data_IF_983475407593
#
_entry.id   IF_983475407593
#
_cell.length_a   1.000
_cell.length_b   1.000
_cell.length_c   1.000
_cell.angle_alpha   90.00
_cell.angle_beta   90.00
_cell.angle_gamma   90.00
#
_symmetry.space_group_name_H-M   'P 1'
#
loop_
_entity.id
_entity.type
_entity.pdbx_description
1 polymer ?
#
# COMPACT_ATOMS: atom_id res chain seq x y z
N UNK A 1 9.98 -0.46 -6.19
CA UNK A 1 10.98 0.17 -5.85
C UNK A 1 12.15 -0.10 -4.86
N UNK A 2 13.40 0.01 -4.56
CA UNK A 2 14.37 0.19 -3.67
C UNK A 2 14.81 1.18 -2.89
N UNK A 3 14.30 1.48 -1.88
CA UNK A 3 14.42 2.99 -1.13
C UNK A 3 15.94 3.05 -0.47
N UNK A 4 16.90 3.07 -1.34
CA UNK A 4 18.19 2.90 -0.55
C UNK A 4 18.56 1.72 0.56
N UNK A 5 18.60 0.66 -0.39
CA UNK A 5 18.61 -0.28 0.73
C UNK A 5 20.37 -0.56 0.82
N UNK A 6 21.06 -0.93 2.16
CA UNK A 6 22.54 -1.41 2.07
C UNK A 6 23.12 -2.74 2.68
N UNK A 7 21.98 -3.52 2.01
CA UNK A 7 22.17 -5.05 1.98
C UNK A 7 21.84 -5.56 0.81
N UNK A 8 21.94 -6.96 0.64
CA UNK A 8 22.03 -7.80 -0.48
C UNK A 8 20.76 -7.32 -1.41
N UNK A 9 19.65 -6.64 -1.16
CA UNK A 9 18.48 -6.57 -2.11
C UNK A 9 18.63 -6.25 -3.20
N UNK A 10 19.64 -5.50 -3.71
CA UNK A 10 19.66 -5.09 -5.18
C UNK A 10 20.29 -6.48 -5.88
N UNK A 11 21.33 -7.18 -4.96
CA UNK A 11 22.18 -8.35 -5.76
C UNK A 11 21.23 -9.27 -6.11
N UNK A 12 20.34 -9.51 -5.43
CA UNK A 12 18.90 -10.98 -5.15
C UNK A 12 18.00 -10.18 -6.36
N UNK A 13 17.53 -8.97 -6.19
CA UNK A 13 16.59 -8.74 -7.26
C UNK A 13 17.58 -8.91 -8.89
N UNK A 14 18.25 -8.14 -9.50
CA UNK A 14 19.89 -8.68 -10.21
C UNK A 14 19.47 -9.91 -10.47
N UNK A 15 19.70 -11.29 -9.74
CA UNK A 15 19.73 -12.42 -9.99
C UNK A 15 18.73 -12.93 -10.21
N UNK A 16 17.30 -12.07 -9.62
CA UNK A 16 16.11 -12.92 -9.76
C UNK A 16 15.86 -12.75 -11.38
N UNK A 17 16.38 -11.34 -11.96
CA UNK A 17 16.27 -10.31 -13.28
C UNK A 17 16.65 -11.53 -14.31
N UNK A 18 18.11 -12.02 -13.67
CA UNK A 18 18.50 -13.15 -14.90
C UNK A 18 17.95 -14.60 -14.74
N UNK A 19 17.35 -14.92 -13.95
CA UNK A 19 16.52 -16.15 -13.81
C UNK A 19 15.28 -15.81 -14.67
N UNK A 20 14.85 -14.97 -14.94
CA UNK A 20 13.28 -14.75 -15.41
C UNK A 20 14.08 -14.88 -16.92
N UNK A 21 14.73 -13.56 -17.24
CA UNK A 21 15.23 -13.77 -18.71
C UNK A 21 15.27 -15.41 -19.17
N UNK A 22 16.18 -16.05 -18.05
CA UNK A 22 16.66 -17.19 -18.66
C UNK A 22 15.16 -18.18 -18.59
N UNK A 23 14.50 -18.61 -17.88
CA UNK A 23 13.23 -19.51 -18.20
C UNK A 23 12.42 -18.77 -19.05
N UNK A 24 12.53 -17.64 -19.67
CA UNK A 24 11.97 -17.00 -20.70
C UNK A 24 10.01 -16.99 -20.52
N UNK A 25 10.13 -15.96 -19.21
CA UNK A 25 8.69 -15.99 -18.51
C UNK A 25 8.43 -14.72 -19.56
N UNK A 26 7.14 -14.92 -20.55
CA UNK A 26 6.38 -14.33 -21.40
C UNK A 26 5.81 -13.30 -20.78
N UNK A 27 5.98 -12.63 -20.64
CA UNK A 27 4.75 -11.13 -20.17
C UNK A 27 4.99 -10.80 -19.22
N UNK A 28 6.31 -11.28 -18.21
CA UNK A 28 6.60 -10.99 -16.86
C UNK A 28 7.92 -9.95 -16.87
N UNK A 29 7.70 -8.99 -16.21
CA UNK A 29 9.14 -7.44 -15.84
C UNK A 29 9.82 -7.50 -14.84
N UNK A 30 10.58 -7.48 -14.26
CA UNK A 30 11.16 -7.23 -13.20
C UNK A 30 11.96 -5.31 -13.34
N UNK A 31 11.43 -4.69 -13.20
CA UNK A 31 11.75 -3.18 -13.18
C UNK A 31 12.37 -2.65 -11.65
N UNK A 32 13.16 -2.47 -11.50
CA UNK A 32 14.25 -2.03 -10.63
C UNK A 32 14.36 -0.60 -10.39
N UNK A 33 13.43 0.42 -9.51
CA UNK A 33 13.83 1.58 -9.38
C UNK A 33 14.89 1.70 -8.02
N UNK A 34 15.63 2.15 -7.92
CA UNK A 34 16.48 2.70 -7.21
C UNK A 34 16.80 4.30 -6.51
N UNK A 35 16.72 4.36 -5.43
CA UNK A 35 16.75 5.75 -5.03
C UNK A 35 18.30 5.75 -4.14
N UNK A 36 19.17 6.56 -4.36
CA UNK A 36 20.55 6.83 -3.48
C UNK A 36 20.84 6.68 -2.20
N UNK A 37 19.30 7.35 -1.44
CA UNK A 37 19.39 7.51 -0.12
C UNK A 37 18.04 6.84 0.27
N UNK A 38 17.53 6.37 1.50
CA UNK A 38 15.97 6.30 1.97
C UNK A 38 15.70 7.29 1.71
N UNK A 39 14.38 7.62 1.49
CA UNK A 39 13.75 8.67 1.59
C UNK A 39 12.14 8.56 2.00
N UNK A 40 11.95 7.05 2.61
CA UNK A 40 10.62 7.24 3.31
C UNK A 40 9.81 6.32 2.63
N UNK A 41 8.79 5.49 2.90
CA UNK A 41 7.76 4.84 2.00
C UNK A 41 6.95 5.65 1.68
N UNK A 42 6.54 6.88 1.95
CA UNK A 42 5.50 7.94 1.06
C UNK A 42 6.73 8.20 -0.28
N UNK A 43 7.75 8.24 -0.36
CA UNK A 43 8.41 8.65 -1.87
C UNK A 43 8.77 7.42 -2.39
N UNK A 44 8.73 6.05 -1.91
CA UNK A 44 9.22 5.07 -2.62
C UNK A 44 7.84 4.69 -3.01
N UNK A 45 6.15 4.64 -2.92
CA UNK A 45 5.13 4.72 -3.07
C UNK A 45 5.12 5.36 -4.53
N UNK A 46 5.36 7.12 -4.05
CA UNK A 46 5.53 8.22 -5.29
C UNK A 46 5.99 7.08 -6.75
N UNK A 47 7.55 7.01 -6.22
CA UNK A 47 8.00 6.39 -7.53
C UNK A 47 7.60 5.58 -8.62
N UNK A 48 7.01 4.50 -7.47
CA UNK A 48 6.42 3.26 -7.85
C UNK A 48 5.11 3.85 -8.69
N UNK A 49 4.05 4.93 -8.19
CA UNK A 49 3.25 5.19 -8.43
C UNK A 49 3.02 5.72 -9.75
N UNK A 50 4.35 6.85 -10.30
CA UNK A 50 5.09 7.60 -11.09
C UNK A 50 5.48 6.90 -12.46
N UNK A 51 6.01 5.56 -12.05
CA UNK A 51 6.41 4.76 -12.77
C UNK A 51 5.05 4.13 -13.43
N UNK A 52 4.55 3.65 -12.66
CA UNK A 52 3.16 2.80 -13.47
C UNK A 52 2.22 3.47 -14.11
N UNK A 53 1.74 4.90 -13.82
CA UNK A 53 1.17 5.62 -14.39
C UNK A 53 1.93 6.00 -16.02
N UNK A 54 2.81 6.51 -16.01
CA UNK A 54 3.16 6.45 -17.33
C UNK A 54 3.57 5.52 -18.20
N UNK A 55 4.06 4.35 -17.67
CA UNK A 55 3.96 3.05 -18.29
C UNK A 55 3.30 1.87 -18.61
N UNK A 56 2.21 2.04 -18.05
CA UNK A 56 0.43 0.96 -18.39
C UNK A 56 -0.55 1.95 -18.64
N UNK A 57 -1.00 0.47 -19.52
CA UNK A 57 -2.55 1.02 -19.66
C UNK A 57 -3.43 1.45 -18.89
N UNK A 58 -4.69 2.30 -19.21
CA UNK A 58 -5.61 2.76 -18.30
C UNK A 58 -6.55 1.48 -17.69
N UNK A 59 -6.77 0.82 -18.58
CA UNK A 59 -7.19 -0.67 -17.91
C UNK A 59 -6.60 -2.02 -17.23
N UNK A 60 -5.27 -1.48 -16.81
CA UNK A 60 -4.40 -1.57 -15.93
C UNK A 60 -4.77 -1.76 -14.38
N UNK A 61 -4.13 -2.56 -13.42
CA UNK A 61 -4.43 -2.83 -11.83
C UNK A 61 -3.24 -2.31 -11.42
N UNK A 62 -3.27 -1.51 -10.40
CA UNK A 62 -2.11 -1.56 -9.44
C UNK A 62 -2.14 -1.62 -8.60
N UNK A 63 -1.12 -2.68 -8.20
CA UNK A 63 -1.00 -3.46 -6.44
C UNK A 63 0.32 -3.02 -5.70
N UNK A 64 -0.23 -2.60 -4.45
CA UNK A 64 0.93 -2.31 -3.73
C UNK A 64 1.40 -3.37 -2.67
N UNK A 65 2.83 -3.52 -2.37
CA UNK A 65 2.64 -5.00 -1.21
C UNK A 65 4.26 -4.81 -0.88
N UNK A 66 3.77 -4.89 0.57
CA UNK A 66 5.71 -5.00 0.90
C UNK A 66 6.90 -6.03 0.69
N UNK A 67 8.21 -6.06 0.60
CA UNK A 67 8.90 -7.00 0.19
C UNK A 67 9.40 -7.85 1.16
N UNK A 68 8.76 -7.88 2.48
CA UNK A 68 9.30 -8.09 3.45
C UNK A 68 8.87 -9.59 3.70
N UNK A 69 7.63 -10.30 2.83
CA UNK A 69 7.39 -11.61 2.80
C UNK A 69 6.05 -12.10 4.07
N UNK A 70 5.89 -10.64 4.12
CA UNK A 70 4.52 -11.04 5.49
C UNK A 70 3.02 -11.14 4.74
N UNK A 71 2.89 -10.22 3.70
CA UNK A 71 1.67 -9.72 2.61
C UNK A 71 1.40 -11.43 2.28
N UNK A 72 0.18 -11.89 1.79
CA UNK A 72 -0.49 -13.29 2.03
C UNK A 72 -0.51 -13.08 -0.10
N UNK A 73 0.32 -13.16 -0.96
CA UNK A 73 0.37 -13.46 -2.48
C UNK A 73 -0.69 -13.91 -3.10
N UNK A 74 -1.52 -15.15 -2.04
CA UNK A 74 -2.54 -15.85 -2.41
C UNK A 74 -3.70 -14.78 -2.66
N UNK A 75 -3.80 -13.90 -2.39
CA UNK A 75 -4.64 -12.80 -1.97
C UNK A 75 -4.87 -11.90 -3.39
N UNK A 76 -3.57 -12.09 -3.58
CA UNK A 76 -3.77 -11.20 -5.48
C UNK A 76 -4.58 -11.65 -6.56
N UNK A 77 -5.08 -12.46 -6.65
CA UNK A 77 -5.42 -13.26 -7.78
C UNK A 77 -6.98 -12.65 -7.46
N UNK A 78 -7.70 -12.82 -6.06
CA UNK A 78 -8.94 -12.52 -5.73
C UNK A 78 -8.94 -10.93 -5.91
N UNK A 79 -8.08 -10.29 -5.24
CA UNK A 79 -7.74 -8.42 -5.50
C UNK A 79 -8.16 -8.41 -7.14
N UNK A 80 -7.70 -9.11 -8.20
CA UNK A 80 -7.50 -8.72 -9.66
C UNK A 80 -9.02 -8.41 -9.69
N UNK A 81 -9.46 -9.85 -9.38
CA UNK A 81 -10.97 -10.07 -9.91
C UNK A 81 -12.12 -9.05 -9.29
N UNK A 82 -11.77 -8.54 -8.21
CA UNK A 82 -12.64 -7.50 -7.62
C UNK A 82 -12.44 -6.12 -7.88
N UNK A 83 -11.18 -5.99 -8.43
CA UNK A 83 -10.84 -4.41 -9.01
C UNK A 83 -11.80 -4.70 -10.68
N UNK A 84 -11.38 -6.05 -11.39
CA UNK A 84 -12.25 -6.30 -12.66
C UNK A 84 -13.84 -5.99 -12.67
N UNK A 85 -13.92 -6.69 -11.80
CA UNK A 85 -16.12 -5.92 -11.65
C UNK A 85 -16.00 -4.86 -10.89
N UNK A 86 -15.13 -3.60 -11.10
CA UNK A 86 -15.86 -2.84 -11.01
C UNK A 86 -15.50 -1.68 -9.69
N UNK A 87 -14.47 -2.58 -8.84
CA UNK A 87 -14.54 -1.97 -7.14
C UNK A 87 -13.03 -1.19 -7.92
N UNK A 88 -13.30 -0.08 -7.11
CA UNK A 88 -11.79 0.95 -7.13
C UNK A 88 -10.48 0.42 -6.48
N UNK A 89 -10.84 -0.16 -5.19
CA UNK A 89 -9.89 -0.16 -3.97
C UNK A 89 -10.48 -1.25 -3.77
N UNK A 90 -9.28 -2.11 -3.44
CA UNK A 90 -9.24 -3.63 -2.17
C UNK A 90 -8.28 -3.61 -1.67
N UNK A 91 -8.99 -3.88 -0.49
CA UNK A 91 -7.47 -3.77 0.68
C UNK A 91 -7.75 -5.46 1.26
N UNK A 92 -6.72 -5.89 1.58
CA UNK A 92 -6.09 -6.67 2.04
C UNK A 92 -6.40 -6.20 3.70
N UNK A 93 -7.44 -6.88 4.18
CA UNK A 93 -6.91 -6.41 5.59
C UNK A 93 -7.35 -6.60 7.24
N UNK A 94 -6.83 -6.74 8.02
CA UNK A 94 -6.28 -7.17 9.11
C UNK A 94 -7.73 -7.36 10.11
N UNK A 95 -8.87 -6.70 9.73
CA UNK A 95 -9.83 -6.62 10.25
C UNK A 95 -11.24 -7.19 10.07
N UNK A 96 -10.86 -7.88 8.82
CA UNK A 96 -12.00 -8.74 8.04
C UNK A 96 -12.23 -10.23 8.86
N UNK A 97 -13.54 -10.72 8.78
CA UNK A 97 -13.86 -11.68 9.33
C UNK A 97 -12.79 -13.08 8.22
N UNK A 98 -11.93 -13.77 9.42
CA UNK A 98 -11.51 -14.61 8.89
C UNK A 98 -9.83 -14.44 8.89
N UNK A 99 -9.18 -13.37 9.32
CA UNK A 99 -8.16 -12.60 9.16
C UNK A 99 -7.23 -13.14 10.60
N UNK A 100 -6.30 -13.60 9.92
CA UNK A 100 -4.93 -13.67 11.20
C UNK A 100 -4.10 -13.12 11.36
N UNK A 101 -3.45 -12.22 12.14
CA UNK A 101 -1.84 -11.83 12.92
C UNK A 101 -0.66 -12.19 13.43
N UNK A 102 -0.07 -12.84 12.66
CA UNK A 102 1.36 -13.90 13.42
C UNK A 102 2.24 -13.37 13.61
N UNK A 103 3.00 -12.90 15.06
CA UNK A 103 4.42 -12.16 15.21
C UNK A 103 4.45 -10.55 15.44
N UNK A 104 3.38 -10.24 15.31
CA UNK A 104 2.98 -8.55 15.29
C UNK A 104 2.88 -8.70 17.15
N UNK A 105 4.11 -7.49 17.68
CA UNK A 105 3.67 -7.12 19.14
C UNK A 105 2.39 -6.91 19.17
N UNK A 106 0.99 -7.37 20.34
CA UNK A 106 -0.01 -6.82 20.68
C UNK A 106 -0.28 -4.98 20.45
N UNK A 107 0.50 -4.44 21.11
CA UNK A 107 0.08 -2.90 21.72
C UNK A 107 0.54 -2.46 20.08
N UNK A 108 1.02 -2.96 19.23
CA UNK A 108 1.28 -2.44 17.71
C UNK A 108 -0.61 -2.33 17.36
N UNK A 109 -0.73 -3.97 16.76
CA UNK A 109 -1.78 -4.50 17.01
C UNK A 109 -3.26 -3.74 17.54
N UNK A 110 -2.98 -3.40 18.38
CA UNK A 110 -3.96 -2.35 19.33
C UNK A 110 -3.63 -1.05 18.26
N UNK A 111 -2.47 -0.42 19.10
CA UNK A 111 -2.56 1.16 18.24
C UNK A 111 -3.10 0.83 16.83
N UNK A 112 -2.70 0.31 15.94
CA UNK A 112 -3.26 0.26 14.77
C UNK A 112 -4.71 0.03 14.51
N UNK A 113 -5.31 -0.43 15.37
CA UNK A 113 -6.65 -0.82 15.00
C UNK A 113 -8.01 0.44 15.41
N UNK A 114 -7.15 0.91 17.02
CA UNK A 114 -7.26 2.27 17.11
C UNK A 114 -7.23 3.58 15.93
N UNK A 115 -6.34 3.29 15.86
CA UNK A 115 -6.24 4.35 14.65
C UNK A 115 -7.09 4.43 13.58
N UNK A 116 -7.33 2.84 12.96
CA UNK A 116 -8.47 2.48 12.35
C UNK A 116 -9.94 2.95 12.67
N UNK A 117 -10.26 3.14 13.55
CA UNK A 117 -11.44 3.46 14.35
C UNK A 117 -11.21 4.74 14.25
N UNK A 118 -10.54 5.65 14.63
CA UNK A 118 -10.31 7.08 14.43
C UNK A 118 -10.75 7.14 12.86
N UNK A 119 -9.78 7.02 12.02
CA UNK A 119 -10.47 7.12 10.91
C UNK A 119 -11.61 6.37 10.53
N UNK A 120 -12.38 5.32 10.56
CA UNK A 120 -13.88 5.49 10.24
C UNK A 120 -14.96 6.04 11.05
N UNK A 121 -14.55 6.68 12.15
CA UNK A 121 -15.57 7.82 13.00
C UNK A 121 -15.68 9.06 12.04
N UNK A 122 -14.05 9.96 11.88
CA UNK A 122 -13.60 10.70 11.19
C UNK A 122 -13.96 10.88 9.30
N UNK A 123 -13.97 10.11 8.48
CA UNK A 123 -13.25 9.85 7.43
C UNK A 123 -14.49 8.35 6.91
N UNK A 124 -15.49 7.73 7.04
CA UNK A 124 -16.18 6.99 7.26
C UNK A 124 -16.01 6.73 5.61
N UNK A 125 -15.89 5.63 5.07
CA UNK A 125 -15.48 4.61 3.42
C UNK A 125 -16.54 3.50 3.77
N UNK A 126 -17.23 2.64 2.83
CA UNK A 126 -17.99 2.07 2.93
C UNK A 126 -17.46 0.64 2.78
N UNK A 127 -17.46 0.01 3.47
CA UNK A 127 -17.01 -1.44 3.40
C UNK A 127 -15.32 -1.40 4.04
N UNK A 128 -15.00 -0.11 4.71
CA UNK A 128 -13.39 -0.07 5.10
C UNK A 128 -13.51 -0.03 6.52
N UNK A 129 -12.34 -0.97 6.69
CA UNK A 129 -12.13 -2.02 7.99
C UNK A 129 -10.50 -1.27 8.32
N UNK A 130 -9.71 -1.24 7.39
CA UNK A 130 -8.29 -1.08 7.35
C UNK A 130 -7.89 0.19 6.75
N UNK A 131 -7.45 1.01 7.51
CA UNK A 131 -6.88 2.04 6.84
C UNK A 131 -5.64 2.24 6.57
N UNK A 132 -4.96 1.57 7.66
CA UNK A 132 -3.07 1.74 7.83
C UNK A 132 -2.77 0.22 6.98
N UNK A 133 -3.67 -0.45 6.52
CA UNK A 133 -2.80 -1.70 5.62
C UNK A 133 -2.33 -1.22 4.60
N UNK A 134 -0.76 -1.23 3.78
CA UNK A 134 -0.48 -1.07 2.49
C UNK A 134 -0.78 -2.20 1.12
N UNK A 135 -0.71 -3.39 1.78
CA UNK A 135 -1.66 -4.67 0.67
C UNK A 135 -2.68 -3.98 0.13
N UNK A 136 -2.58 -3.21 -1.26
CA UNK A 136 -3.73 -2.89 -1.88
C UNK A 136 -3.77 -3.11 -3.30
N UNK A 137 -4.82 -3.23 -4.25
CA UNK A 137 -4.84 -2.94 -5.63
C UNK A 137 -5.77 -1.82 -6.11
N UNK A 138 -5.68 -1.14 -6.89
CA UNK A 138 -5.94 -0.17 -7.29
C UNK A 138 -6.56 -0.10 -8.67
N UNK A 139 -8.13 0.18 -9.08
CA UNK A 139 -8.17 0.74 -10.48
C UNK A 139 -7.28 1.46 -10.90
N UNK A 140 -5.91 1.48 -11.76
CA UNK A 140 -4.99 2.30 -12.20
C UNK A 140 -6.06 3.42 -12.84
N UNK A 141 -6.94 3.59 -13.90
CA UNK A 141 -7.73 4.35 -14.41
C UNK A 141 -7.97 5.38 -12.93
N UNK A 142 -8.64 4.92 -12.48
CA UNK A 142 -9.07 5.93 -11.20
C UNK A 142 -8.23 6.60 -10.67
N UNK A 143 -6.98 6.29 -10.55
CA UNK A 143 -5.45 6.81 -10.32
C UNK A 143 -5.07 7.71 -11.38
N UNK A 144 -5.17 7.41 -12.12
CA UNK A 144 -4.89 8.07 -13.56
C UNK A 144 -5.70 9.47 -13.72
N UNK A 145 -6.98 9.19 -13.15
CA UNK A 145 -7.68 10.60 -13.67
C UNK A 145 -7.74 11.55 -12.11
N UNK A 146 -7.33 10.78 -10.96
CA UNK A 146 -7.03 11.52 -10.27
C UNK A 146 -5.66 12.73 -10.27
N UNK A 147 -4.26 11.77 -11.31
CA UNK A 147 -3.39 12.63 -11.05
C UNK A 147 -3.58 13.72 -11.86
N UNK A 148 -4.60 13.18 -13.42
CA UNK A 148 -4.68 14.51 -13.85
C UNK A 148 -5.45 15.46 -13.79
N UNK A 149 -6.04 15.45 -12.25
CA UNK A 149 -7.02 16.50 -11.51
C UNK A 149 -5.88 17.59 -10.71
N UNK A 150 -4.54 17.23 -10.74
CA UNK A 150 -3.70 17.59 -9.86
C UNK A 150 -3.57 17.21 -8.44
N UNK A 151 -4.66 16.01 -8.22
CA UNK A 151 -4.36 15.46 -6.80
C UNK A 151 -2.81 14.83 -6.43
N UNK A 152 -2.04 15.14 -5.73
CA UNK A 152 -1.02 15.15 -5.20
C UNK A 152 -1.22 13.94 -3.54
N UNK A 153 -0.94 13.01 -4.12
CA UNK A 153 -0.86 11.77 -2.89
C UNK A 153 -0.05 11.49 -2.17
N UNK A 154 1.29 12.27 -2.15
CA UNK A 154 2.42 11.88 -1.90
C UNK A 154 2.55 13.19 -0.61
N UNK A 155 1.97 13.60 0.11
CA UNK A 155 1.96 14.80 0.84
C UNK A 155 2.65 14.18 2.21
N UNK A 156 2.53 13.03 2.62
CA UNK A 156 3.18 12.40 3.64
C UNK A 156 4.21 11.66 3.59
N UNK A 157 5.26 11.57 4.28
CA UNK A 157 6.67 11.10 3.90
C UNK A 157 6.93 9.52 4.43
N UNK A 158 5.92 9.00 5.57
CA UNK A 158 6.15 7.76 6.52
C UNK A 158 4.45 7.00 5.97
N UNK A 159 4.48 5.90 6.76
CA UNK A 159 3.15 5.02 7.05
C UNK A 159 1.89 5.66 6.91
N UNK A 160 1.92 6.81 7.45
CA UNK A 160 1.00 7.56 7.23
C UNK A 160 -0.45 8.02 5.72
N UNK A 161 1.45 7.70 5.05
CA UNK A 161 1.22 7.94 3.05
C UNK A 161 -0.18 7.30 2.76
N UNK A 162 -0.25 5.74 3.43
CA UNK A 162 -1.25 4.43 2.99
C UNK A 162 -2.88 5.45 3.30
N UNK A 163 -2.92 5.55 4.46
CA UNK A 163 -4.18 6.18 5.27
C UNK A 163 -4.63 7.30 4.14
N UNK A 164 -3.24 8.00 4.18
CA UNK A 164 -3.29 9.86 2.93
C UNK A 164 -3.98 9.17 1.47
N UNK A 165 -3.30 8.13 0.95
CA UNK A 165 -3.60 8.06 -0.38
C UNK A 165 -5.36 7.58 -0.44
N UNK A 166 -5.87 6.79 0.31
CA UNK A 166 -7.56 6.19 0.74
C UNK A 166 -8.36 7.34 0.71
N UNK A 167 -7.78 8.76 1.78
CA UNK A 167 -8.34 9.84 1.97
C UNK A 167 -8.79 10.21 0.74
N UNK A 168 -7.76 10.84 0.32
CA UNK A 168 -7.36 11.73 -1.12
C UNK A 168 -8.70 11.16 -2.06
N UNK A 169 -8.17 9.92 -2.16
CA UNK A 169 -8.93 9.15 -3.41
C UNK A 169 -10.82 9.01 -3.12
N UNK A 170 -11.16 9.34 -1.81
CA UNK A 170 -12.49 9.11 -1.28
C UNK A 170 -12.76 10.88 -1.39
N UNK A 171 -12.20 11.38 -0.89
CA UNK A 171 -12.27 12.92 -1.16
C UNK A 171 -12.58 13.17 -3.05
N UNK A 172 -11.24 12.75 -3.81
CA UNK A 172 -11.56 12.84 -5.43
C UNK A 172 -12.96 11.96 -6.00
N UNK A 173 -13.33 10.74 -5.28
CA UNK A 173 -14.17 10.41 -5.58
C UNK A 173 -15.43 9.91 -4.73
N UNK A 174 -16.29 10.70 -4.94
CA UNK A 174 -17.55 10.41 -3.53
C UNK A 174 -18.23 9.39 -3.33
N UNK A 175 -18.27 8.78 -4.84
CA UNK A 175 -19.05 7.44 -5.23
C UNK A 175 -18.05 6.11 -4.66
N UNK A 176 -16.59 6.32 -4.67
CA UNK A 176 -15.43 5.22 -4.31
C UNK A 176 -16.08 3.91 -3.60
N UNK A 177 -15.88 2.78 -4.46
CA UNK A 177 -16.48 1.39 -3.77
C UNK A 177 -15.39 0.85 -3.67
N UNK A 178 -15.23 0.66 -2.42
CA UNK A 178 -14.02 -0.29 -1.94
C UNK A 178 -14.00 -1.32 -1.16
N UNK A 179 -13.69 -2.37 -1.57
CA UNK A 179 -13.94 -3.95 -0.75
C UNK A 179 -12.37 -4.00 0.26
N UNK A 180 -12.85 -4.88 1.27
CA UNK A 180 -11.53 -5.54 2.46
C UNK A 180 -11.87 -7.11 1.62
N UNK A 181 -10.83 -7.72 1.53
CA UNK A 181 -10.44 -9.04 2.06
C UNK A 181 -9.62 -9.39 3.42
N UNK A 182 -9.90 -10.67 3.73
CA UNK A 182 -8.77 -11.47 5.08
C UNK A 182 -7.47 -11.26 4.46
N UNK A 183 -6.85 -10.99 5.41
CA UNK A 183 -5.64 -11.39 5.37
C UNK A 183 -5.24 -12.48 6.51
N UNK A 184 -4.34 -12.75 6.03
CA UNK A 184 -3.41 -13.51 7.06
C UNK A 184 -1.75 -13.33 6.90
N UNK A 185 -1.27 -12.00 8.24
CA UNK A 185 -0.15 -11.18 8.18
C UNK A 185 0.69 -12.06 8.59
N UNK A 186 1.82 -12.80 8.23
CA UNK A 186 2.81 -13.56 8.26
C UNK A 186 4.33 -12.70 9.11
N UNK A 187 3.80 -11.82 10.23
CA UNK A 187 5.31 -10.95 10.68
C UNK A 187 6.25 -11.80 10.77
N UNK A 188 6.06 -12.93 11.44
CA UNK A 188 6.73 -13.65 11.66
C UNK A 188 7.68 -14.56 10.76
N UNK A 189 7.61 -14.49 9.34
CA UNK A 189 8.19 -14.36 7.88
C UNK A 189 9.06 -13.21 7.76
N UNK A 190 9.22 -12.52 8.22
CA UNK A 190 10.25 -10.96 8.28
C UNK A 190 11.21 -10.97 8.88
N UNK A 191 12.16 -11.31 7.65
CA UNK A 191 13.72 -11.04 8.20
C UNK A 191 14.13 -9.78 8.75
N UNK A 192 15.01 -9.64 10.15
CA UNK A 192 15.37 -8.23 10.51
C UNK A 192 14.26 -7.46 11.31
N UNK A 193 14.63 -6.89 12.17
CA UNK A 193 14.04 -5.83 12.82
C UNK A 193 13.11 -4.92 12.24
N UNK A 194 12.03 -4.43 12.87
CA UNK A 194 11.28 -3.22 12.24
C UNK A 194 11.56 -2.10 12.47
N UNK A 195 12.09 -1.46 11.16
CA UNK A 195 12.63 -0.01 11.33
C UNK A 195 11.35 0.81 11.62
N UNK A 196 10.41 0.37 11.82
CA UNK A 196 9.09 1.72 12.18
C UNK A 196 8.86 2.47 13.42
N UNK A 197 9.29 3.77 13.85
CA UNK A 197 9.37 3.78 15.05
C UNK A 197 7.44 4.41 15.35
N UNK A 198 7.03 3.91 16.33
CA UNK A 198 5.87 3.88 17.00
C UNK A 198 5.42 4.63 17.16
N UNK A 199 5.64 5.44 17.59
CA UNK A 199 5.76 7.06 18.45
C UNK A 199 5.89 7.84 17.25
N UNK A 200 6.68 8.11 16.74
CA UNK A 200 6.56 8.94 15.41
C UNK A 200 5.20 8.31 14.25
N UNK A 201 5.15 7.30 14.36
CA UNK A 201 3.64 6.62 13.17
C UNK A 201 2.40 7.55 14.04
N UNK A 202 2.48 7.22 15.29
CA UNK A 202 1.74 7.68 15.65
C UNK A 202 0.60 9.57 15.62
N UNK A 203 2.23 10.08 15.86
CA UNK A 203 1.79 11.59 16.06
C UNK A 203 1.38 11.54 14.22
N UNK A 204 2.39 11.29 13.53
CA UNK A 204 1.98 11.55 11.79
C UNK A 204 0.42 11.04 11.63
N UNK A 205 0.00 10.15 12.07
CA UNK A 205 -1.05 9.26 11.60
C UNK A 205 -2.17 10.49 12.21
N UNK A 206 -1.90 11.38 13.70
CA UNK A 206 -3.37 12.31 14.71
C UNK A 206 -2.65 14.01 13.70
N UNK A 207 -1.35 13.96 13.11
CA UNK A 207 -1.36 14.94 12.29
C UNK A 207 -2.27 15.06 10.82
N UNK A 208 -2.03 14.25 10.17
CA UNK A 208 -2.73 13.82 8.97
C UNK A 208 -4.29 13.66 9.36
N UNK A 209 -4.99 13.60 10.46
CA UNK A 209 -6.08 13.66 11.20
C UNK A 209 -6.60 14.93 10.80
N UNK A 210 -5.94 15.61 11.77
CA UNK A 210 -6.18 16.81 12.30
C UNK A 210 -6.03 17.81 10.65
N UNK A 211 -4.87 17.48 9.82
CA UNK A 211 -4.64 18.51 8.41
C UNK A 211 -5.82 17.43 7.56
N UNK A 212 -7.02 16.43 7.44
CA UNK A 212 -7.73 16.10 6.74
C UNK A 212 -9.33 16.32 7.12
N UNK A 213 -9.02 16.76 8.38
CA UNK A 213 -10.56 17.63 8.93
C UNK A 213 -10.64 19.32 8.83
N UNK A 214 -9.42 19.54 8.88
CA UNK A 214 -9.43 21.22 8.15
C UNK A 214 -9.93 21.22 6.48
N UNK A 215 -9.49 20.20 5.63
CA UNK A 215 -9.95 20.40 4.27
C UNK A 215 -11.12 19.69 3.98
N UNK A 216 -11.89 19.21 5.12
CA UNK A 216 -13.78 19.23 5.05
C UNK A 216 -14.44 20.33 4.56
#
# INVERSE_FOLDING_TARGET
VNDGSTDKTEELVEDYKKIIIKKNYKNFEIVNIKHINNKGLGEALKTGFDFVINNSNENSILITMDSDNSHPIKNIKEMIQKVKKKTNIVISSRYQKGSKITGVPLYRIFLAKVASIIFRIFFPIKNVKDYTCGFRAYDLNLIKKAYKCNIDFFTEKNFSSQSDILLKLRSFNKNLVAEELPMDLRYDLKSGKSKMNVMRNIFDTLLLITKRLKDK
#
